data_IF_121217261813
#
_entry.id   IF_121217261813
#
_cell.length_a   1.000
_cell.length_b   1.000
_cell.length_c   1.000
_cell.angle_alpha   90.00
_cell.angle_beta   90.00
_cell.angle_gamma   90.00
#
_symmetry.space_group_name_H-M   'P 1'
#
loop_
_entity.id
_entity.type
_entity.pdbx_description
1 polymer ?
#
# COMPACT_ATOMS: atom_id res chain seq x y z
N UNK A 1 -13.98 -25.64 -5.06
CA UNK A 1 -13.25 -24.45 -4.94
C UNK A 1 -13.45 -23.01 -5.11
N UNK A 2 -13.59 -22.36 -4.07
CA UNK A 2 -14.19 -20.87 -4.28
C UNK A 2 -13.13 -20.47 -5.41
N UNK A 3 -13.17 -19.38 -5.99
CA UNK A 3 -12.83 -18.61 -7.20
C UNK A 3 -12.00 -17.67 -6.23
N UNK A 4 -10.70 -17.94 -6.69
CA UNK A 4 -9.76 -16.89 -5.90
C UNK A 4 -10.31 -15.13 -6.17
N UNK A 5 -10.41 -15.56 -7.74
CA UNK A 5 -10.57 -13.86 -8.28
C UNK A 5 -11.86 -13.55 -7.12
N UNK A 6 -12.91 -14.53 -6.85
CA UNK A 6 -14.40 -13.99 -6.19
C UNK A 6 -13.80 -13.65 -4.44
N UNK A 7 -12.81 -14.33 -3.80
CA UNK A 7 -12.07 -14.33 -2.19
C UNK A 7 -11.45 -12.81 -2.19
N UNK A 8 -10.74 -12.15 -3.31
CA UNK A 8 -10.21 -11.30 -3.55
C UNK A 8 -10.70 -10.20 -3.81
N UNK A 9 -12.00 -10.06 -4.65
CA UNK A 9 -12.94 -9.13 -4.69
C UNK A 9 -13.98 -8.66 -3.52
N UNK A 10 -13.88 -9.84 -2.33
CA UNK A 10 -14.86 -9.72 -1.32
C UNK A 10 -13.93 -8.66 -0.25
N UNK A 11 -12.66 -8.47 -0.69
CA UNK A 11 -11.52 -7.66 0.13
C UNK A 11 -12.18 -6.24 0.30
N UNK A 12 -13.01 -5.65 -0.44
CA UNK A 12 -13.44 -4.18 -0.86
C UNK A 12 -14.83 -4.05 0.61
N UNK A 13 -15.80 -5.25 0.21
CA UNK A 13 -16.67 -5.39 0.98
C UNK A 13 -16.49 -5.48 2.60
N UNK A 14 -15.33 -6.53 2.83
CA UNK A 14 -15.08 -6.89 4.52
C UNK A 14 -14.71 -5.51 4.79
N UNK A 15 -13.33 -5.16 4.06
CA UNK A 15 -12.92 -3.71 4.75
C UNK A 15 -14.12 -2.29 4.89
N UNK A 16 -14.88 -2.78 4.08
CA UNK A 16 -16.67 -1.62 4.14
C UNK A 16 -16.78 -1.61 5.15
N UNK A 17 -17.42 -3.25 5.13
CA UNK A 17 -18.28 -3.79 6.64
C UNK A 17 -17.41 -3.31 7.85
N UNK A 18 -16.21 -3.57 7.58
CA UNK A 18 -15.72 -3.28 8.71
C UNK A 18 -14.31 -2.31 9.29
N UNK A 19 -14.31 -1.21 8.76
CA UNK A 19 -14.17 -0.17 8.63
C UNK A 19 -13.52 0.69 9.67
N UNK A 20 -14.71 1.06 10.43
CA UNK A 20 -14.38 1.51 11.95
C UNK A 20 -14.05 0.32 13.31
N UNK A 21 -14.23 -0.43 13.00
CA UNK A 21 -13.84 -1.98 13.89
C UNK A 21 -12.01 -1.69 13.57
N UNK A 22 -11.74 -2.21 12.32
CA UNK A 22 -10.73 -1.66 11.66
C UNK A 22 -9.42 -0.55 12.31
N UNK A 23 -10.33 0.22 11.84
CA UNK A 23 -8.99 1.73 12.40
C UNK A 23 -9.45 1.77 13.56
N UNK A 24 -10.28 1.29 14.40
CA UNK A 24 -10.06 1.38 16.20
C UNK A 24 -8.95 0.10 16.30
N UNK A 25 -8.92 -1.26 15.78
CA UNK A 25 -8.16 -2.13 16.29
C UNK A 25 -6.77 -1.13 15.67
N UNK A 26 -6.22 -0.98 14.66
CA UNK A 26 -5.28 -0.89 13.98
C UNK A 26 -4.61 0.19 15.35
N UNK A 27 -5.11 1.22 15.72
CA UNK A 27 -4.82 2.11 16.44
C UNK A 27 -4.16 3.13 15.45
N UNK A 28 -3.52 4.21 16.40
CA UNK A 28 -2.45 5.53 16.05
C UNK A 28 -0.85 5.03 16.33
N UNK A 29 -0.51 3.77 16.81
CA UNK A 29 0.59 3.90 16.82
C UNK A 29 1.62 3.20 15.75
N UNK A 30 2.77 3.78 15.26
CA UNK A 30 3.75 3.77 14.19
C UNK A 30 4.67 2.80 14.04
N UNK A 31 4.33 1.29 14.11
CA UNK A 31 5.51 0.56 14.30
C UNK A 31 6.12 0.79 12.97
N UNK A 32 5.74 0.95 11.81
CA UNK A 32 6.19 1.06 10.35
C UNK A 32 7.35 2.35 9.98
N UNK A 33 7.53 2.91 11.82
CA UNK A 33 8.09 4.44 11.36
C UNK A 33 9.56 4.82 10.99
N UNK A 34 10.28 3.53 11.36
CA UNK A 34 11.49 3.58 10.79
C UNK A 34 11.73 2.96 9.27
N UNK A 35 10.74 2.29 8.59
CA UNK A 35 10.60 2.00 7.11
C UNK A 35 9.92 3.53 6.05
N UNK A 36 9.16 4.59 7.39
CA UNK A 36 8.74 5.30 6.38
C UNK A 36 9.75 6.50 6.25
N UNK A 37 10.36 6.79 7.75
CA UNK A 37 11.58 7.68 7.82
C UNK A 37 12.55 7.28 6.76
N UNK A 38 12.95 5.89 6.69
CA UNK A 38 13.45 5.76 5.44
C UNK A 38 13.38 6.21 4.13
N UNK A 39 11.91 5.59 3.67
CA UNK A 39 11.26 6.11 2.58
C UNK A 39 11.65 7.59 2.04
N UNK A 40 11.16 8.58 3.43
CA UNK A 40 11.53 9.88 3.11
C UNK A 40 12.86 10.43 2.70
N UNK A 41 13.99 9.40 3.19
CA UNK A 41 14.91 10.10 3.21
C UNK A 41 15.31 9.62 1.27
N UNK A 42 14.51 9.02 0.67
CA UNK A 42 14.76 9.04 -1.01
C UNK A 42 14.54 10.27 -1.68
N UNK A 43 13.38 11.14 -0.90
CA UNK A 43 12.48 12.22 -1.47
C UNK A 43 12.96 13.61 -1.24
N UNK A 44 12.80 14.51 -2.37
CA UNK A 44 12.48 15.81 -1.77
C UNK A 44 11.95 16.02 -0.65
N UNK A 45 11.71 17.04 0.24
CA UNK A 45 11.05 17.39 1.08
C UNK A 45 9.86 18.56 0.33
N UNK A 46 8.60 18.67 1.00
CA UNK A 46 7.24 18.83 0.46
C UNK A 46 6.96 18.24 -0.80
N UNK A 47 7.21 16.37 -1.09
CA UNK A 47 7.25 16.21 -2.46
C UNK A 47 5.72 15.93 -2.14
N UNK A 48 5.05 15.59 -3.17
CA UNK A 48 3.81 14.65 -3.41
C UNK A 48 3.86 13.26 -3.53
N UNK A 49 2.91 12.61 -2.33
CA UNK A 49 2.94 11.20 -2.09
C UNK A 49 1.74 10.52 -2.77
N UNK A 50 1.66 9.30 -3.30
CA UNK A 50 0.93 8.29 -3.83
C UNK A 50 0.98 7.17 -2.48
N UNK A 51 -0.60 7.03 -1.71
CA UNK A 51 -0.92 5.95 -0.80
C UNK A 51 -2.25 5.24 -1.21
N UNK A 52 -1.63 4.10 -1.85
CA UNK A 52 -2.60 2.55 -2.57
C UNK A 52 -3.19 1.90 -1.39
N UNK A 53 -4.17 1.80 -1.52
CA UNK A 53 -5.28 1.20 -0.02
C UNK A 53 -4.90 2.24 1.07
N UNK A 54 -5.07 3.42 1.27
CA UNK A 54 -4.49 4.39 2.07
C UNK A 54 -5.52 4.60 3.20
N UNK A 55 -6.55 3.60 3.36
CA UNK A 55 -7.50 3.35 4.78
C UNK A 55 -8.17 4.45 5.02
N UNK A 56 -8.19 4.95 5.99
CA UNK A 56 -8.61 6.00 6.81
C UNK A 56 -7.77 7.08 6.99
N UNK A 57 -6.72 7.14 6.72
CA UNK A 57 -5.51 7.52 6.48
C UNK A 57 -4.58 7.94 7.99
N UNK A 58 -4.72 6.75 8.45
CA UNK A 58 -4.44 7.03 10.26
C UNK A 58 -3.61 5.40 10.03
N UNK A 59 -2.34 5.30 10.95
CA UNK A 59 -1.75 6.55 11.11
C UNK A 59 -0.30 6.74 10.57
N UNK A 60 -0.39 6.37 8.76
CA UNK A 60 0.49 6.44 8.19
C UNK A 60 0.21 7.95 7.81
N UNK A 61 -0.82 8.17 6.98
CA UNK A 61 -0.55 9.83 6.24
C UNK A 61 -0.75 10.84 7.31
N UNK A 62 -1.05 10.46 8.44
CA UNK A 62 -0.98 11.66 9.64
C UNK A 62 0.26 12.11 9.61
N UNK A 63 0.96 10.71 9.58
CA UNK A 63 3.03 11.14 9.69
C UNK A 63 3.36 11.29 8.46
N UNK A 64 3.31 11.18 7.21
CA UNK A 64 3.60 11.82 6.40
C UNK A 64 3.84 13.43 6.05
N UNK A 65 1.94 13.55 6.46
CA UNK A 65 1.48 15.16 5.94
C UNK A 65 2.34 15.78 7.57
N UNK A 66 2.75 15.25 8.41
CA UNK A 66 3.53 16.52 9.49
C UNK A 66 4.93 15.98 9.54
N UNK A 67 5.27 15.54 8.24
CA UNK A 67 6.41 15.57 7.70
C UNK A 67 6.67 16.40 6.65
N UNK A 68 5.64 17.34 6.19
CA UNK A 68 5.49 18.18 5.15
C UNK A 68 5.43 18.26 3.91
N UNK A 69 4.62 16.50 3.63
CA UNK A 69 3.98 16.12 2.86
C UNK A 69 2.90 16.30 1.85
N UNK A 70 2.12 16.25 1.14
CA UNK A 70 1.01 16.67 0.04
C UNK A 70 0.46 15.33 0.06
N UNK A 71 -0.62 14.71 0.60
CA UNK A 71 -0.85 13.49 -0.20
C UNK A 71 -1.69 13.27 -1.17
N UNK A 72 -1.95 12.08 -2.05
CA UNK A 72 -2.69 11.70 -2.43
C UNK A 72 -3.44 10.30 -2.18
N UNK A 73 -4.44 10.01 -1.88
CA UNK A 73 -5.05 8.48 -0.89
C UNK A 73 -6.17 7.79 -2.04
N UNK A 74 -5.53 7.08 -2.30
CA UNK A 74 -6.71 6.13 -3.06
C UNK A 74 -7.17 4.52 -2.25
N UNK A 75 -8.16 4.76 -2.41
CA UNK A 75 -9.00 3.38 -1.55
C UNK A 75 -10.18 2.84 -2.01
N UNK A 76 -10.62 1.60 -1.99
CA UNK A 76 -11.93 1.13 -2.43
C UNK A 76 -13.18 1.30 -1.82
N UNK A 77 -12.84 1.49 -0.61
CA UNK A 77 -14.07 1.20 0.36
C UNK A 77 -14.40 3.16 0.59
N UNK A 78 -15.60 3.39 -0.25
CA UNK A 78 -16.26 4.33 0.14
C UNK A 78 -16.46 5.08 2.07
N UNK A 79 -16.17 4.26 2.40
CA UNK A 79 -16.40 4.32 4.09
C UNK A 79 -14.73 4.92 4.73
N UNK A 80 -14.09 4.32 4.05
CA UNK A 80 -12.34 4.80 4.25
C UNK A 80 -12.07 6.04 4.04
N UNK A 81 -12.12 6.18 2.42
CA UNK A 81 -12.49 7.56 1.79
C UNK A 81 -13.10 8.55 2.64
N UNK A 82 -14.40 8.93 2.68
CA UNK A 82 -15.18 9.10 3.96
C UNK A 82 -14.26 10.10 5.45
N UNK A 83 -13.70 8.50 6.06
CA UNK A 83 -13.09 8.66 7.17
C UNK A 83 -11.75 9.61 6.83
N UNK A 84 -10.83 9.50 6.11
CA UNK A 84 -9.95 10.21 5.78
C UNK A 84 -10.18 11.62 5.30
N UNK A 85 -10.96 11.81 4.02
CA UNK A 85 -11.51 12.91 4.11
C UNK A 85 -11.72 13.99 5.68
N UNK A 86 -12.25 13.52 6.28
CA UNK A 86 -12.51 13.98 7.95
C UNK A 86 -11.70 14.24 8.43
N UNK A 87 -10.80 13.11 8.62
CA UNK A 87 -9.75 13.35 8.95
C UNK A 87 -8.48 14.48 8.68
N UNK A 88 -8.26 14.14 7.34
CA UNK A 88 -7.38 15.40 6.60
C UNK A 88 -8.20 15.75 5.45
N UNK A 89 -9.09 16.90 5.65
CA UNK A 89 -9.52 17.75 4.51
C UNK A 89 -8.76 18.27 3.78
N UNK A 90 -7.37 18.49 3.69
CA UNK A 90 -6.78 19.54 2.76
C UNK A 90 -5.77 18.71 1.79
N UNK A 91 -5.98 17.25 1.97
CA UNK A 91 -5.13 16.75 1.28
C UNK A 91 -6.54 15.76 0.11
N UNK A 92 -5.90 14.93 -0.96
CA UNK A 92 -6.97 14.31 -1.66
C UNK A 92 -7.41 13.24 -2.10
N UNK A 93 -8.36 12.73 -1.55
CA UNK A 93 -8.83 11.06 -1.02
C UNK A 93 -9.75 10.94 -2.50
N UNK A 94 -9.22 9.90 -3.07
CA UNK A 94 -10.02 9.09 -4.03
C UNK A 94 -10.59 7.76 -4.10
N UNK A 95 -12.12 7.57 -4.05
CA UNK A 95 -12.38 6.52 -3.94
C UNK A 95 -12.33 5.52 -5.07
N UNK A 96 -11.46 4.67 -5.36
CA UNK A 96 -10.94 3.95 -6.57
C UNK A 96 -10.22 2.60 -5.99
N UNK A 97 -10.56 1.50 -7.42
CA UNK A 97 -9.70 0.37 -7.11
C UNK A 97 -8.10 0.77 -7.57
N UNK A 98 -7.33 0.27 -6.99
CA UNK A 98 -5.73 0.48 -7.44
C UNK A 98 -5.12 0.38 -8.56
N UNK A 99 -5.79 -0.70 -9.32
CA UNK A 99 -5.39 -1.61 -10.57
C UNK A 99 -6.03 -0.73 -11.26
N UNK A 100 -6.93 0.34 -11.42
CA UNK A 100 -7.70 0.73 -12.62
C UNK A 100 -7.59 2.39 -12.63
N UNK A 101 -7.05 3.22 -10.68
CA UNK A 101 -7.00 4.31 -10.70
C UNK A 101 -6.25 4.92 -12.25
N UNK A 102 -6.77 6.23 -12.75
CA UNK A 102 -5.91 7.20 -13.70
C UNK A 102 -5.89 8.24 -12.59
N UNK A 103 -4.45 8.87 -12.95
CA UNK A 103 -4.57 9.83 -11.90
C UNK A 103 -3.27 10.78 -12.87
N UNK A 104 -3.67 12.12 -13.36
CA UNK A 104 -3.00 13.17 -14.39
C UNK A 104 -2.04 13.71 -13.56
N UNK A 105 -1.00 12.77 -12.57
CA UNK A 105 0.16 13.76 -12.06
C UNK A 105 0.79 12.06 -11.59
N UNK A 106 2.53 12.69 -11.73
CA UNK A 106 3.48 11.36 -11.49
C UNK A 106 3.48 12.17 -9.39
N UNK A 107 4.22 11.06 -9.40
CA UNK A 107 4.74 10.89 -8.07
C UNK A 107 6.16 11.06 -7.37
N UNK A 108 6.97 11.63 -6.45
CA UNK A 108 8.00 11.12 -5.75
C UNK A 108 8.18 10.19 -5.03
N UNK A 109 6.61 9.74 -4.74
CA UNK A 109 6.63 8.29 -3.69
C UNK A 109 5.50 7.82 -3.65
N UNK A 110 5.52 6.41 -3.71
CA UNK A 110 4.00 6.03 -3.88
C UNK A 110 4.12 4.76 -2.84
N UNK A 111 3.21 4.96 -1.78
CA UNK A 111 3.13 3.28 -0.66
C UNK A 111 1.92 2.72 -1.47
N UNK A 112 2.47 1.35 -1.41
CA UNK A 112 0.95 0.67 -0.73
C UNK A 112 1.14 -0.54 0.26
N UNK A 113 1.42 0.07 1.31
CA UNK A 113 0.89 -0.93 3.01
C UNK A 113 -0.13 -1.39 3.58
N UNK A 114 -0.20 -2.75 3.56
CA UNK A 114 -0.87 -3.54 3.84
C UNK A 114 -2.43 -3.70 3.03
N UNK A 115 -1.99 -3.45 1.58
CA UNK A 115 -3.10 -3.16 0.77
C UNK A 115 -2.82 -4.30 -0.26
N UNK A 116 -1.41 -3.74 -1.13
CA UNK A 116 -1.47 -4.65 -2.22
C UNK A 116 -1.34 -6.04 -2.39
N UNK A 117 -1.05 -6.95 -0.80
CA UNK A 117 -0.84 -8.60 -1.01
C UNK A 117 -2.36 -8.66 -1.05
N UNK A 118 -3.55 -7.95 -0.97
CA UNK A 118 -4.57 -8.22 -1.11
C UNK A 118 -5.71 -8.55 -2.49
N UNK A 119 -4.22 -8.57 -3.65
CA UNK A 119 -4.41 -9.16 -4.93
C UNK A 119 -4.02 -10.42 -4.97
N UNK A 120 -4.93 -10.71 -6.13
CA UNK A 120 -4.31 -11.89 -6.61
C UNK A 120 -3.39 -11.62 -7.63
N UNK A 121 -2.14 -13.08 -7.42
CA UNK A 121 -0.64 -12.72 -8.02
C UNK A 121 -1.01 -12.45 -9.35
N UNK A 122 -1.53 -12.78 -10.63
CA UNK A 122 -2.03 -11.65 -11.75
C UNK A 122 -1.86 -10.17 -12.11
N UNK A 123 -2.46 -9.60 -10.52
CA UNK A 123 -3.23 -8.17 -10.24
C UNK A 123 -2.12 -7.79 -10.00
N UNK A 124 -1.41 -8.57 -8.73
CA UNK A 124 0.30 -7.81 -8.56
C UNK A 124 1.14 -8.06 -9.31
N UNK A 125 1.43 -8.72 -10.51
CA UNK A 125 2.59 -8.49 -11.54
C UNK A 125 2.17 -7.28 -12.31
N UNK A 126 0.70 -6.83 -12.47
CA UNK A 126 0.06 -5.88 -13.41
C UNK A 126 0.20 -4.48 -12.76
N UNK A 127 0.23 -4.50 -11.45
CA UNK A 127 0.48 -3.35 -10.70
C UNK A 127 1.83 -2.86 -10.77
N UNK A 128 3.16 -3.47 -10.98
CA UNK A 128 4.08 -2.99 -11.60
C UNK A 128 4.24 -2.10 -12.39
N UNK A 129 3.14 -2.07 -13.99
CA UNK A 129 3.20 -0.87 -14.52
C UNK A 129 2.38 -0.18 -13.97
N UNK A 130 1.67 0.11 -13.35
CA UNK A 130 0.99 0.79 -12.41
C UNK A 130 1.94 2.18 -12.05
N UNK A 131 2.73 1.02 -10.93
CA UNK A 131 3.97 1.93 -10.19
C UNK A 131 4.96 2.46 -11.06
N UNK A 132 5.33 2.08 -11.95
CA UNK A 132 6.00 2.58 -12.73
C UNK A 132 5.34 4.10 -13.96
N UNK A 133 4.21 4.02 -13.71
CA UNK A 133 3.30 4.78 -14.84
C UNK A 133 2.96 6.55 -14.39
N UNK A 134 2.56 6.22 -12.70
CA UNK A 134 2.88 7.08 -11.45
C UNK A 134 4.16 7.53 -11.11
N UNK A 135 5.10 6.82 -11.59
CA UNK A 135 6.76 7.85 -11.16
C UNK A 135 7.32 8.60 -12.01
N UNK A 136 8.18 9.00 -11.24
CA UNK A 136 9.00 10.42 -11.51
C UNK A 136 10.38 9.64 -11.88
N UNK A 137 11.49 9.91 -12.48
CA UNK A 137 12.71 9.39 -11.97
C UNK A 137 13.26 9.90 -10.49
N UNK A 138 13.76 9.33 -9.77
CA UNK A 138 13.78 8.81 -8.31
C UNK A 138 12.71 8.41 -7.26
N UNK A 139 11.88 8.29 -7.42
CA UNK A 139 10.60 8.05 -7.00
C UNK A 139 10.58 7.03 -6.11
N UNK A 140 10.91 6.92 -4.93
CA UNK A 140 10.64 5.78 -3.76
C UNK A 140 9.34 5.38 -4.05
N UNK A 141 9.06 3.61 -3.91
CA UNK A 141 8.15 2.93 -3.96
C UNK A 141 8.44 2.14 -3.03
N UNK A 142 7.09 2.01 -1.84
CA UNK A 142 7.26 0.89 -1.13
C UNK A 142 6.25 0.10 -0.87
N UNK A 143 5.90 -1.15 -0.46
CA UNK A 143 5.14 -2.08 -0.57
C UNK A 143 5.23 -3.22 0.65
N UNK A 144 4.30 -3.55 1.29
CA UNK A 144 4.23 -4.97 1.48
C UNK A 144 3.31 -5.98 1.07
N UNK A 145 4.61 -7.30 1.10
CA UNK A 145 4.33 -8.75 1.04
C UNK A 145 4.08 -10.06 2.33
N UNK A 146 3.62 -10.99 1.42
CA UNK A 146 4.47 -11.93 2.04
C UNK A 146 5.35 -12.45 2.12
N UNK A 147 5.99 -13.77 3.02
CA UNK A 147 7.59 -13.66 2.98
C UNK A 147 7.87 -14.49 1.96
N UNK A 148 6.91 -15.59 1.26
CA UNK A 148 7.30 -16.63 -0.03
C UNK A 148 5.96 -16.36 -0.98
N UNK A 149 6.11 -16.84 -1.92
CA UNK A 149 4.99 -17.21 -2.73
C UNK A 149 3.80 -17.64 -2.36
N UNK A 150 2.75 -17.59 -2.48
CA UNK A 150 1.53 -18.46 -1.76
C UNK A 150 -0.10 -17.64 -1.53
N UNK A 151 -1.06 -18.42 -1.47
CA UNK A 151 -1.64 -17.93 -0.73
C UNK A 151 -2.21 -18.07 0.33
N UNK A 152 -2.97 -17.45 1.49
CA UNK A 152 -2.89 -17.38 2.53
C UNK A 152 -4.54 -16.53 2.94
N UNK A 153 -5.59 -17.58 3.86
CA UNK A 153 -6.88 -17.11 4.07
C UNK A 153 -6.35 -16.15 5.97
N UNK A 154 -6.29 -14.97 6.15
CA UNK A 154 -6.75 -14.18 7.28
C UNK A 154 -7.83 -14.55 7.67
N UNK A 155 -7.90 -13.54 9.09
CA UNK A 155 -9.41 -13.65 9.15
C UNK A 155 -9.50 -11.84 9.76
N UNK A 156 -10.52 -11.24 9.31
CA UNK A 156 -11.07 -10.02 10.17
C UNK A 156 -12.20 -10.28 10.60
N UNK A 157 -12.18 -10.00 11.87
CA UNK A 157 -13.77 -9.92 12.72
C UNK A 157 -14.88 -11.21 12.27
N UNK A 158 -14.06 -12.25 11.93
CA UNK A 158 -15.28 -13.68 11.45
C UNK A 158 -15.28 -13.59 9.90
N UNK A 159 -15.05 -12.56 9.24
CA UNK A 159 -14.94 -12.61 7.64
C UNK A 159 -13.69 -13.34 7.42
N UNK A 160 -13.39 -13.94 6.30
CA UNK A 160 -12.47 -14.50 5.22
C UNK A 160 -11.35 -12.97 4.52
N UNK A 161 -10.39 -13.28 5.31
CA UNK A 161 -9.75 -12.28 4.00
C UNK A 161 -8.43 -13.36 3.71
N UNK A 162 -8.26 -12.65 2.50
CA UNK A 162 -7.61 -13.29 1.47
C UNK A 162 -6.45 -12.24 0.97
N UNK A 163 -5.72 -13.06 1.28
CA UNK A 163 -4.05 -12.74 1.11
C UNK A 163 -3.13 -13.18 -0.28
N UNK A 164 -2.29 -12.92 -0.89
CA UNK A 164 -1.48 -13.47 -1.67
C UNK A 164 0.09 -13.01 -1.76
N UNK A 165 0.98 -13.65 -1.97
CA UNK A 165 2.51 -13.00 -3.11
C UNK A 165 2.91 -13.75 -3.99
N UNK A 166 3.49 -13.14 -4.55
CA UNK A 166 4.68 -13.77 -5.13
C UNK A 166 6.43 -13.97 -4.77
N UNK A 167 6.70 -14.47 -5.40
CA UNK A 167 8.51 -15.25 -4.38
C UNK A 167 8.98 -13.48 -4.41
N UNK A 168 9.84 -13.80 -3.61
CA UNK A 168 10.76 -12.86 -3.35
C UNK A 168 11.82 -12.54 -4.89
N UNK A 169 12.06 -13.47 -5.43
CA UNK A 169 12.72 -13.12 -6.55
C UNK A 169 12.06 -12.72 -7.83
N UNK A 170 10.75 -13.38 -7.74
CA UNK A 170 10.18 -12.66 -8.68
C UNK A 170 9.83 -11.06 -8.51
N UNK A 171 9.12 -10.66 -7.99
CA UNK A 171 8.97 -9.01 -7.41
C UNK A 171 10.23 -8.36 -7.66
N UNK A 172 11.83 -9.07 -7.25
CA UNK A 172 12.93 -8.29 -7.43
C UNK A 172 13.23 -8.25 -9.12
N UNK A 173 12.91 -9.33 -9.85
CA UNK A 173 12.51 -9.38 -11.23
C UNK A 173 11.72 -8.03 -12.25
N UNK A 174 10.44 -8.17 -11.22
CA UNK A 174 9.46 -6.92 -11.74
C UNK A 174 9.94 -5.60 -11.33
N UNK A 175 10.26 -5.63 -10.30
CA UNK A 175 10.75 -4.07 -10.09
C UNK A 175 12.02 -4.00 -11.21
N UNK A 176 12.77 -4.50 -11.21
CA UNK A 176 14.39 -4.17 -12.51
C UNK A 176 13.26 -4.28 -13.55
N UNK A 177 12.59 -4.80 -14.20
CA UNK A 177 11.70 -4.61 -15.27
C UNK A 177 10.98 -3.39 -15.28
N UNK A 178 10.29 -2.75 -14.62
CA UNK A 178 9.79 -1.50 -14.29
C UNK A 178 10.57 -0.58 -13.78
N UNK A 179 12.24 -0.54 -14.03
CA UNK A 179 13.10 0.48 -13.89
C UNK A 179 13.51 0.35 -12.20
N UNK A 180 13.10 -0.33 -11.52
CA UNK A 180 13.03 -0.26 -9.53
C UNK A 180 14.59 -0.70 -8.88
N UNK A 181 15.39 0.14 -8.66
CA UNK A 181 16.16 -0.81 -8.04
C UNK A 181 15.93 -0.94 -6.29
N UNK A 182 16.00 -2.51 -5.69
CA UNK A 182 15.21 -3.03 -4.52
C UNK A 182 16.84 -1.79 -3.48
N UNK A 183 16.24 -0.66 -2.73
CA UNK A 183 16.61 -0.52 -1.61
C UNK A 183 17.18 -1.02 -0.18
N UNK A 184 15.91 -1.51 0.30
CA UNK A 184 16.28 -2.47 1.05
C UNK A 184 15.09 -3.53 1.30
N UNK A 185 15.03 -4.53 1.66
CA UNK A 185 13.63 -5.69 2.06
C UNK A 185 14.15 -6.46 2.58
N UNK A 186 13.41 -6.22 3.81
CA UNK A 186 13.50 -7.40 4.43
C UNK A 186 12.23 -8.11 5.25
N UNK A 187 12.84 -9.51 5.30
CA UNK A 187 11.16 -10.38 5.14
C UNK A 187 10.81 -10.97 6.92
N UNK A 188 10.00 -10.48 7.43
CA UNK A 188 9.78 -10.96 8.64
C UNK A 188 10.28 -10.42 9.77
N UNK A 189 10.22 -8.57 9.19
CA UNK A 189 10.74 -7.81 9.70
C UNK A 189 9.99 -7.78 11.54
N UNK A 190 10.90 -8.52 12.57
CA UNK A 190 10.60 -8.11 13.46
C UNK A 190 10.43 -6.86 14.43
N UNK A 191 11.00 -5.83 13.94
CA UNK A 191 10.67 -4.57 14.18
C UNK A 191 9.90 -4.21 13.95
N UNK A 192 9.14 -4.51 12.67
CA UNK A 192 7.95 -3.88 12.29
C UNK A 192 6.77 -5.36 12.18
N UNK A 193 6.76 -5.68 13.27
CA UNK A 193 5.46 -6.65 13.55
C UNK A 193 5.32 -7.95 12.50
N UNK A 194 6.27 -8.56 12.31
CA UNK A 194 6.78 -9.39 11.10
C UNK A 194 6.26 -9.12 9.76
N UNK A 195 6.46 -7.37 9.56
CA UNK A 195 6.05 -7.63 8.40
C UNK A 195 7.00 -7.69 7.39
N UNK A 196 6.68 -8.38 5.66
CA UNK A 196 7.62 -8.14 4.83
C UNK A 196 7.35 -7.18 4.12
N UNK A 197 8.50 -6.07 3.99
CA UNK A 197 8.74 -4.56 3.63
C UNK A 197 9.84 -4.77 2.35
N UNK A 198 9.18 -4.00 1.27
CA UNK A 198 9.98 -3.46 0.18
C UNK A 198 10.17 -2.07 -0.27
N UNK A 199 11.53 -1.89 0.10
CA UNK A 199 11.62 -0.73 -0.72
C UNK A 199 12.52 -0.32 -1.61
N UNK A 200 12.09 0.27 -2.91
CA UNK A 200 13.03 0.41 -3.85
C UNK A 200 12.83 2.26 -4.62
N UNK A 201 13.71 2.41 -5.36
CA UNK A 201 13.59 3.50 -6.11
C UNK A 201 13.67 3.22 -7.70
N UNK A 202 12.90 4.27 -8.25
CA UNK A 202 12.79 4.38 -9.52
C UNK A 202 14.34 5.23 -10.46
N UNK A 203 14.67 4.50 -11.58
CA UNK A 203 16.15 5.27 -12.06
C UNK A 203 15.32 5.99 -12.95
#
# INVERSE_FOLDING_TARGET
MENQSALAQNIIEIYKKHARAWTELRGDFLYEKEWLDLFLSLIPVHSTLLDLGCGPGKPIADYLIQQGHTLIGVDSSDVMIAMAQKNFPKQTWVQADMRTVELDQKFNAILAWDSFFHLIPDDQRQMFAQFAQFSVTNTALMFTSGPMAGEAMGDLFGDALYHASLSQDEYRVLLKQYGFNVVKMVANDVECTGHTVWLAQKQ
#
